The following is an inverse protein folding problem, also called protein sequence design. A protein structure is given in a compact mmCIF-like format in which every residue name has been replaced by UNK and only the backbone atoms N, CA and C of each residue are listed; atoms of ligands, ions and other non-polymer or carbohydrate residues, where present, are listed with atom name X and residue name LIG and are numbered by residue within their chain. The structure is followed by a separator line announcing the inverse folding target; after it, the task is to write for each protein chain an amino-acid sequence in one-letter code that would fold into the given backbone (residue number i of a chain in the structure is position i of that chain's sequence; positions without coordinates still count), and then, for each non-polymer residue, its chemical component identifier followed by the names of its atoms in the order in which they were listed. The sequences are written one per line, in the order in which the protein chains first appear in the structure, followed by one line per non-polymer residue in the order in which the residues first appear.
data_IF_734103447382
#
_entry.id   IF_734103447382
#
_cell.length_a   1.000
_cell.length_b   1.000
_cell.length_c   1.000
_cell.angle_alpha   90.00
_cell.angle_beta   90.00
_cell.angle_gamma   90.00
#
_symmetry.space_group_name_H-M   'P 1'
#
loop_
_entity.id
_entity.type
_entity.pdbx_description
1 polymer ?
#
# COMPACT_ATOMS: atom_id res chain seq x y z
N UNK A 1 7.00 3.05 -18.93
CA UNK A 1 7.55 1.96 -17.84
C UNK A 1 8.02 1.19 -18.64
N UNK A 2 9.23 1.08 -18.85
CA UNK A 2 9.76 0.24 -19.66
C UNK A 2 9.81 -1.39 -18.97
N UNK A 3 9.64 -2.43 -20.44
CA UNK A 3 8.47 -3.74 -19.94
C UNK A 3 9.80 -4.49 -19.41
N UNK A 4 10.57 -4.67 -18.65
CA UNK A 4 11.86 -5.97 -18.07
C UNK A 4 12.22 -5.67 -17.45
N UNK A 5 11.60 -5.36 -15.86
CA UNK A 5 12.15 -5.73 -14.56
C UNK A 5 11.35 -6.92 -14.21
N UNK A 6 11.83 -8.29 -14.08
CA UNK A 6 10.63 -9.30 -13.68
C UNK A 6 10.40 -9.17 -11.99
N UNK A 7 9.51 -9.44 -12.02
CA UNK A 7 8.60 -9.28 -10.23
C UNK A 7 9.27 -10.34 -9.93
N UNK A 8 9.70 -9.66 -8.52
CA UNK A 8 10.56 -10.42 -7.38
C UNK A 8 9.70 -10.45 -6.61
N UNK A 9 9.74 -11.12 -5.26
CA UNK A 9 9.18 -11.52 -3.91
C UNK A 9 9.32 -9.88 -3.29
N UNK A 10 8.16 -9.43 -2.78
CA UNK A 10 7.75 -8.53 -2.06
C UNK A 10 8.54 -8.61 -0.64
N UNK A 11 9.00 -9.53 0.22
CA UNK A 11 10.07 -9.39 1.19
C UNK A 11 11.45 -9.34 0.45
N UNK A 12 11.62 -9.41 -0.86
CA UNK A 12 12.91 -9.18 -1.59
C UNK A 12 12.73 -7.89 -1.70
N UNK A 13 11.96 -7.14 -2.75
CA UNK A 13 11.81 -5.91 -3.31
C UNK A 13 11.95 -4.72 -1.97
N UNK A 14 11.30 -5.09 -0.55
CA UNK A 14 10.97 -4.26 0.58
C UNK A 14 12.08 -4.71 1.96
N UNK A 15 12.68 -5.05 1.38
CA UNK A 15 14.04 -6.08 2.26
C UNK A 15 13.97 -4.87 3.86
N UNK A 16 13.47 -5.64 5.02
CA UNK A 16 13.76 -4.73 6.30
C UNK A 16 11.87 -4.20 6.41
N UNK A 17 11.06 -4.42 5.79
CA UNK A 17 9.98 -3.78 5.81
C UNK A 17 9.08 -4.83 7.05
N UNK A 18 8.53 -4.51 7.78
CA UNK A 18 8.04 -5.69 7.98
C UNK A 18 6.09 -4.97 8.58
N UNK A 19 5.24 -6.15 8.10
CA UNK A 19 3.70 -6.10 7.97
C UNK A 19 3.15 -6.80 8.64
N UNK A 20 2.25 -6.87 9.90
CA UNK A 20 1.06 -7.73 10.18
C UNK A 20 0.78 -8.99 9.53
N UNK A 21 0.66 -10.58 10.25
CA UNK A 21 0.12 -11.75 9.15
C UNK A 21 -1.37 -10.90 8.96
N UNK A 22 -1.81 -11.70 7.70
CA UNK A 22 -3.29 -11.97 7.05
C UNK A 22 -4.08 -12.67 8.81
N UNK A 23 -5.35 -13.01 8.85
CA UNK A 23 -5.94 -13.42 9.43
C UNK A 23 -5.86 -14.65 9.28
N UNK A 24 -6.30 -16.04 10.40
CA UNK A 24 -6.14 -17.33 9.83
C UNK A 24 -7.03 -17.75 8.80
N UNK A 25 -5.89 -18.46 7.96
CA UNK A 25 -7.14 -19.34 6.66
C UNK A 25 -7.22 -18.56 5.82
N UNK A 26 -6.86 -17.09 5.73
CA UNK A 26 -6.93 -16.07 4.24
C UNK A 26 -5.56 -16.58 3.81
N UNK A 27 -5.37 -16.42 2.19
CA UNK A 27 -4.60 -16.68 0.97
C UNK A 27 -4.85 -15.20 0.28
N UNK A 28 -3.73 -14.91 0.28
CA UNK A 28 -3.62 -13.40 -0.51
C UNK A 28 -3.38 -13.44 -1.84
N UNK A 29 -4.25 -13.02 -2.97
CA UNK A 29 -4.53 -12.91 -4.16
C UNK A 29 -3.22 -11.87 -4.92
N UNK A 30 -4.14 -11.18 -4.10
CA UNK A 30 -2.86 -9.64 -4.50
C UNK A 30 -3.01 -8.37 -3.57
N UNK A 31 -2.27 -7.27 -3.90
CA UNK A 31 -1.70 -6.94 -2.89
C UNK A 31 -1.87 -4.92 -3.74
N UNK A 32 -1.98 -3.92 -3.00
CA UNK A 32 -1.27 -2.60 -3.48
C UNK A 32 -0.86 -2.30 -2.26
N UNK A 33 0.40 -1.68 -2.84
CA UNK A 33 1.51 -1.48 -1.89
C UNK A 33 2.24 0.15 -1.91
N UNK A 34 1.89 1.11 -0.86
CA UNK A 34 2.43 2.07 -1.21
C UNK A 34 3.51 1.96 -0.09
N UNK A 35 4.80 2.75 -0.77
CA UNK A 35 5.89 2.43 0.73
C UNK A 35 6.59 3.73 0.32
N UNK A 36 6.86 4.50 1.79
CA UNK A 36 7.39 5.68 2.08
C UNK A 36 9.11 5.16 1.70
N UNK A 37 9.94 5.89 1.02
CA UNK A 37 11.00 5.87 0.78
C UNK A 37 11.86 6.96 0.56
N UNK A 38 13.23 6.85 0.44
CA UNK A 38 14.43 8.26 0.00
C UNK A 38 14.31 8.17 -1.48
N UNK A 39 13.74 9.22 -1.72
CA UNK A 39 14.35 9.61 -3.49
C UNK A 39 16.10 8.98 -3.60
N UNK A 40 16.39 9.74 -4.93
CA UNK A 40 17.86 9.32 -5.23
C UNK A 40 18.65 10.69 -4.60
N UNK A 41 17.69 11.79 -4.61
CA UNK A 41 18.42 13.22 -4.10
C UNK A 41 17.87 12.98 -2.15
N UNK A 42 17.86 11.55 -1.51
CA UNK A 42 17.72 11.74 -0.32
C UNK A 42 15.95 12.20 0.40
N UNK A 43 15.10 12.94 -0.58
CA UNK A 43 14.12 13.35 -0.35
C UNK A 43 12.84 12.36 0.27
N UNK A 44 12.20 12.23 0.99
CA UNK A 44 11.14 11.51 1.02
C UNK A 44 9.97 11.55 0.08
N UNK A 45 9.72 10.32 -0.25
CA UNK A 45 8.65 10.41 -1.36
C UNK A 45 8.06 9.11 -1.10
N UNK A 46 7.31 9.05 -2.29
CA UNK A 46 6.09 7.57 -2.05
C UNK A 46 6.21 6.97 -3.43
N UNK A 47 6.56 5.78 -3.41
CA UNK A 47 7.01 4.97 -4.14
C UNK A 47 5.71 3.92 -4.11
N UNK A 48 4.36 3.75 -5.52
CA UNK A 48 3.62 2.88 -5.80
C UNK A 48 3.87 1.97 -6.63
N UNK A 49 3.30 0.45 -5.67
CA UNK A 49 3.92 -0.91 -6.44
C UNK A 49 2.31 -1.63 -6.13
N UNK A 50 2.23 -2.40 -7.05
CA UNK A 50 0.74 -3.85 -7.16
C UNK A 50 1.42 -4.91 -7.71
N UNK A 51 1.19 -5.99 -7.06
CA UNK A 51 1.52 -7.08 -7.64
C UNK A 51 0.13 -7.52 -8.76
N UNK A 52 0.42 -8.82 -9.54
CA UNK A 52 -0.77 -9.09 -10.59
C UNK A 52 -1.96 -9.45 -9.78
N UNK A 53 -2.67 -9.48 -10.62
CA UNK A 53 -4.23 -9.90 -9.94
C UNK A 53 -5.41 -9.32 -9.48
N UNK A 54 -4.76 -7.64 -9.84
CA UNK A 54 -6.16 -6.99 -9.47
C UNK A 54 -6.30 -6.22 -10.59
N UNK A 55 -7.56 -5.85 -10.70
CA UNK A 55 -8.57 -5.16 -11.97
C UNK A 55 -8.22 -3.51 -11.43
N UNK A 56 -8.21 -2.62 -12.42
CA UNK A 56 -8.28 -0.84 -12.01
C UNK A 56 -9.57 -0.58 -11.13
N UNK A 57 -10.43 -1.45 -11.37
CA UNK A 57 -11.42 -1.05 -10.75
C UNK A 57 -11.40 -1.42 -9.26
N UNK A 58 -10.78 -2.93 -9.23
CA UNK A 58 -10.75 -3.09 -7.44
C UNK A 58 -9.92 -2.00 -7.28
N UNK A 59 -8.51 -1.84 -7.46
CA UNK A 59 -7.78 -0.95 -7.16
C UNK A 59 -8.34 0.56 -6.95
N UNK A 60 -8.97 0.77 -7.36
CA UNK A 60 -10.01 2.31 -7.89
C UNK A 60 -10.92 1.93 -6.22
N UNK A 61 -11.54 0.97 -6.02
CA UNK A 61 -12.39 0.80 -5.22
C UNK A 61 -12.11 0.45 -3.93
N UNK A 62 -10.61 -0.10 -3.60
CA UNK A 62 -9.65 -0.23 -2.48
C UNK A 62 -9.47 0.89 -1.45
N UNK A 63 -8.86 1.82 -2.65
CA UNK A 63 -8.04 2.96 -2.52
C UNK A 63 -8.81 3.83 -1.86
N UNK A 64 -10.14 4.19 -2.27
CA UNK A 64 -11.20 4.66 -2.28
C UNK A 64 -12.14 4.55 -0.74
N UNK A 65 -12.13 3.73 -0.26
CA UNK A 65 -12.52 2.97 0.73
C UNK A 65 -11.61 3.47 1.87
N UNK A 66 -10.34 2.98 1.69
CA UNK A 66 -9.27 3.24 2.49
C UNK A 66 -8.98 4.64 2.98
N UNK A 67 -9.41 5.67 1.55
CA UNK A 67 -9.02 6.73 2.02
C UNK A 67 -10.19 7.67 2.48
N UNK A 68 -11.55 7.36 2.55
CA UNK A 68 -12.73 7.66 3.24
C UNK A 68 -12.33 7.01 5.01
N UNK A 69 -12.72 5.68 5.44
CA UNK A 69 -12.07 5.69 6.60
C UNK A 69 -11.43 6.00 7.18
N UNK A 70 -10.09 6.59 6.73
CA UNK A 70 -9.03 7.67 6.79
C UNK A 70 -9.35 8.62 7.23
N UNK A 71 -9.82 9.39 6.85
CA UNK A 71 -10.80 10.69 6.30
C UNK A 71 -11.45 10.59 7.83
N UNK A 72 -12.50 9.70 8.13
CA UNK A 72 -13.40 9.80 8.85
C UNK A 72 -12.33 9.28 10.39
N UNK A 73 -11.65 8.61 10.31
CA UNK A 73 -10.55 8.78 11.36
C UNK A 73 -10.42 9.98 11.66
N UNK A 74 -9.33 10.23 11.21
CA UNK A 74 -8.74 11.74 11.52
C UNK A 74 -10.08 13.16 11.84
N UNK A 75 -11.00 12.79 11.46
CA UNK A 75 -12.04 14.25 11.49
C UNK A 75 -12.58 13.79 12.93
N UNK A 76 -12.62 12.35 13.81
CA UNK A 76 -12.83 12.14 14.82
C UNK A 76 -11.98 12.09 15.61
N UNK A 77 -10.53 11.78 15.65
CA UNK A 77 -9.58 12.70 16.48
C UNK A 77 -9.38 14.33 16.73
N UNK A 78 -9.75 15.00 15.89
CA UNK A 78 -9.65 16.34 15.58
C UNK A 78 -10.99 16.59 16.30
N UNK A 79 -12.02 16.03 16.02
CA UNK A 79 -13.29 16.56 17.24
C UNK A 79 -13.63 16.16 18.23
N UNK A 80 -12.21 15.28 19.10
CA UNK A 80 -12.18 14.78 20.21
C UNK A 80 -11.66 15.71 21.45
N UNK A 81 -11.70 16.93 21.31
CA UNK A 81 -10.36 17.77 21.84
C UNK A 81 -11.20 18.47 22.45
N UNK A 82 -12.39 18.08 23.20
CA UNK A 82 -13.69 19.10 24.08
C UNK A 82 -13.64 18.43 25.47
#
# INVERSE_FOLDING_TARGET
MTDDDEAIAIGEALTGIKVLPLPEGWTAIGAIVLVKCFDSEGHASWAFRTTDGLSEEELLGALTVRTDLLRRDLLRAFGGDD
#
